data_IF_689565116316
#
_entry.id   IF_689565116316
#
_cell.length_a   1.000
_cell.length_b   1.000
_cell.length_c   1.000
_cell.angle_alpha   90.00
_cell.angle_beta   90.00
_cell.angle_gamma   90.00
#
_symmetry.space_group_name_H-M   'P 1'
#
loop_
_entity.id
_entity.type
_entity.pdbx_description
1 polymer ?
#
# COMPACT_ATOMS: atom_id res chain seq x y z
N UNK A 1 -12.49 -29.25 7.07
CA UNK A 1 -11.84 -29.31 6.60
C UNK A 1 -9.82 -29.29 6.62
N UNK A 2 -9.32 -29.41 5.83
CA UNK A 2 -8.17 -29.86 5.75
C UNK A 2 -7.10 -28.62 5.12
N UNK A 3 -6.31 -27.86 5.52
CA UNK A 3 -5.08 -26.18 4.37
C UNK A 3 -4.32 -26.79 4.79
N UNK A 4 -3.48 -26.48 3.71
CA UNK A 4 -2.18 -26.61 3.47
C UNK A 4 -1.30 -25.39 4.16
N UNK A 5 -2.00 -24.38 3.91
CA UNK A 5 -1.82 -22.76 4.42
C UNK A 5 -2.90 -22.40 4.92
N UNK A 6 -2.60 -21.82 6.16
CA UNK A 6 -3.50 -20.99 7.28
C UNK A 6 -2.67 -19.44 7.29
N UNK A 7 -3.61 -17.99 6.51
CA UNK A 7 -2.84 -16.98 6.88
C UNK A 7 -3.64 -16.37 7.67
N UNK A 8 -3.00 -15.66 8.55
CA UNK A 8 -3.77 -15.01 9.59
C UNK A 8 -3.66 -13.54 9.52
N UNK A 9 -4.41 -12.90 8.65
CA UNK A 9 -4.75 -11.04 8.61
C UNK A 9 -4.66 -11.33 7.13
N UNK A 10 -5.82 -10.72 6.55
CA UNK A 10 -6.40 -10.23 5.39
C UNK A 10 -5.77 -8.50 5.21
N UNK A 11 -4.38 -8.39 5.07
CA UNK A 11 -3.92 -7.28 5.14
C UNK A 11 -3.17 -6.96 4.00
N UNK A 12 -2.20 -6.18 3.75
CA UNK A 12 -2.07 -5.87 2.59
C UNK A 12 -0.63 -7.28 1.62
N UNK A 13 -0.26 -7.33 2.90
CA UNK A 13 0.67 -8.62 3.16
C UNK A 13 -0.21 -10.25 3.17
N UNK A 14 -0.93 -10.54 3.68
CA UNK A 14 -2.21 -11.60 3.40
C UNK A 14 -2.47 -12.13 2.36
N UNK A 15 -3.26 -10.36 1.27
CA UNK A 15 -3.89 -10.98 0.68
C UNK A 15 -2.57 -10.93 -0.51
N UNK A 16 -1.37 -10.66 -0.96
CA UNK A 16 -0.80 -11.53 -1.55
C UNK A 16 -0.46 -12.78 -1.82
N UNK A 17 -0.18 -13.30 -0.43
CA UNK A 17 -0.01 -14.10 -0.13
C UNK A 17 -0.81 -15.31 -0.39
N UNK A 18 -2.11 -15.06 -0.12
CA UNK A 18 -3.49 -15.95 -0.24
C UNK A 18 -3.40 -16.38 -1.80
N UNK A 19 -3.48 -14.90 -2.76
CA UNK A 19 -3.14 -14.99 -4.43
C UNK A 19 -2.18 -15.64 -5.04
N UNK A 20 -1.16 -15.65 -4.29
CA UNK A 20 -0.01 -16.67 -4.83
C UNK A 20 -0.50 -17.86 -4.73
N UNK A 21 -0.68 -18.29 -3.22
CA UNK A 21 -0.67 -19.89 -2.52
C UNK A 21 -1.79 -20.39 -3.61
N UNK A 22 -3.28 -19.84 -3.75
CA UNK A 22 -3.63 -20.61 -4.40
C UNK A 22 -3.89 -20.13 -5.94
N UNK A 23 -2.49 -19.87 -6.40
CA UNK A 23 -2.61 -19.99 -8.18
C UNK A 23 -2.69 -21.55 -8.07
N UNK A 24 -2.38 -22.14 -7.45
CA UNK A 24 -1.87 -23.44 -7.64
C UNK A 24 -3.21 -24.56 -6.79
N UNK A 25 -4.29 -24.87 -7.68
CA UNK A 25 -5.03 -25.50 -7.57
C UNK A 25 -4.95 -26.84 -6.20
N UNK A 26 -3.97 -27.03 -6.10
CA UNK A 26 -3.99 -28.49 -5.46
C UNK A 26 -3.68 -27.99 -4.01
N UNK A 27 -3.09 -26.76 -3.86
CA UNK A 27 -3.40 -26.26 -2.38
C UNK A 27 -4.66 -25.66 -2.17
N UNK A 28 -4.84 -26.40 -0.80
CA UNK A 28 -5.96 -25.56 0.09
C UNK A 28 -5.44 -24.45 1.12
N UNK A 29 -5.99 -23.28 0.63
CA UNK A 29 -5.62 -21.85 1.34
C UNK A 29 -6.90 -21.96 2.41
N UNK A 30 -6.40 -20.93 3.70
CA UNK A 30 -7.46 -20.35 4.65
C UNK A 30 -6.95 -19.34 4.80
N UNK A 31 -7.20 -17.68 4.36
CA UNK A 31 -7.40 -16.61 5.14
C UNK A 31 -8.21 -16.06 6.08
N UNK A 32 -7.71 -16.07 7.16
CA UNK A 32 -8.34 -15.68 8.55
C UNK A 32 -8.29 -13.62 8.12
N UNK A 33 -9.42 -13.07 8.66
CA UNK A 33 -9.43 -11.84 8.66
C UNK A 33 -10.16 -11.31 9.94
N UNK A 34 -10.08 -10.90 11.13
CA UNK A 34 -10.77 -10.12 12.16
C UNK A 34 -11.46 -9.30 11.79
N UNK A 35 -11.69 -8.74 10.69
CA UNK A 35 -12.38 -7.50 10.18
C UNK A 35 -13.54 -8.21 9.11
N UNK A 36 -14.55 -7.27 9.13
CA UNK A 36 -15.22 -7.49 8.05
C UNK A 36 -15.19 -7.44 6.39
N UNK A 37 -15.82 -7.96 5.91
CA UNK A 37 -15.61 -7.18 3.89
C UNK A 37 -15.81 -5.83 4.03
N UNK A 38 -14.83 -5.48 2.90
CA UNK A 38 -14.42 -3.91 2.42
C UNK A 38 -16.09 -3.39 1.50
N UNK A 39 -17.19 -3.56 1.78
CA UNK A 39 -18.16 -3.14 1.64
C UNK A 39 -18.50 -1.94 1.56
N UNK A 40 -17.96 -0.92 2.50
CA UNK A 40 -18.60 0.34 2.61
C UNK A 40 -17.75 1.37 1.73
N UNK A 41 -18.99 1.87 1.00
CA UNK A 41 -18.50 2.89 -0.29
C UNK A 41 -17.52 3.80 0.34
N UNK A 42 -17.14 3.86 1.40
CA UNK A 42 -16.09 5.25 2.24
C UNK A 42 -14.68 4.18 2.01
N UNK A 43 -14.23 3.21 1.75
CA UNK A 43 -13.44 2.32 2.18
C UNK A 43 -13.09 3.07 0.10
N UNK A 44 -14.11 2.81 -0.79
CA UNK A 44 -13.56 2.86 -2.09
C UNK A 44 -13.53 3.67 -2.97
N UNK A 45 -14.15 5.30 -1.67
CA UNK A 45 -13.35 6.40 -2.29
C UNK A 45 -12.77 7.32 -1.94
N UNK A 46 -11.63 7.52 -2.48
CA UNK A 46 -10.52 7.98 -2.38
C UNK A 46 -10.23 8.98 -0.93
N UNK A 47 -11.02 9.68 -1.14
CA UNK A 47 -11.26 10.89 -0.24
C UNK A 47 -12.00 10.26 1.06
N UNK A 48 -12.37 9.44 1.34
CA UNK A 48 -13.26 8.34 2.25
C UNK A 48 -12.46 7.94 3.38
N UNK A 49 -11.22 8.15 3.04
CA UNK A 49 -10.08 7.44 4.50
C UNK A 49 -10.51 8.50 5.94
N UNK A 50 -10.77 9.81 5.42
CA UNK A 50 -11.32 10.55 6.73
C UNK A 50 -12.56 10.01 7.37
N UNK A 51 -13.16 9.05 6.69
CA UNK A 51 -14.46 8.23 7.25
C UNK A 51 -14.53 6.78 7.68
N UNK A 52 -12.83 6.29 7.87
CA UNK A 52 -12.81 4.58 7.67
C UNK A 52 -11.40 4.80 8.90
N UNK A 53 -10.98 5.42 8.91
CA UNK A 53 -9.48 5.65 9.89
C UNK A 53 -10.59 6.44 11.59
N UNK A 54 -10.50 5.83 12.84
CA UNK A 54 -10.67 5.90 14.01
C UNK A 54 -12.40 5.27 13.70
N UNK A 55 -12.81 4.62 12.69
CA UNK A 55 -14.39 3.81 12.70
C UNK A 55 -13.99 2.44 13.23
N UNK A 56 -14.12 2.00 14.69
CA UNK A 56 -14.46 0.54 14.85
C UNK A 56 -14.78 -0.40 14.18
N UNK A 57 -15.41 -0.02 13.19
CA UNK A 57 -16.19 -0.80 12.25
C UNK A 57 -14.84 -1.67 11.03
N UNK A 58 -13.52 -0.34 11.03
CA UNK A 58 -12.98 -0.69 9.96
C UNK A 58 -11.44 -0.10 10.38
N UNK A 59 -11.02 0.36 12.08
CA UNK A 59 -10.05 0.49 12.23
C UNK A 59 -10.00 -0.63 13.58
N UNK A 60 -8.80 -0.70 14.05
CA UNK A 60 -8.40 -1.17 15.88
C UNK A 60 -8.89 -0.35 16.47
N UNK A 61 -8.57 0.96 16.16
CA UNK A 61 -8.60 2.21 16.90
C UNK A 61 -7.66 2.45 18.25
N UNK A 62 -6.38 1.93 17.56
CA UNK A 62 -5.19 1.85 18.61
C UNK A 62 -4.55 3.06 18.83
N UNK A 63 -4.02 3.06 19.93
CA UNK A 63 -3.72 4.30 20.79
C UNK A 63 -2.18 3.92 21.13
N UNK A 64 -0.82 4.94 20.80
CA UNK A 64 0.37 5.19 21.67
C UNK A 64 0.23 4.96 22.89
N UNK A 65 1.26 4.51 23.52
CA UNK A 65 1.72 4.69 24.83
C UNK A 65 2.20 6.60 24.89
N UNK A 66 1.13 7.13 26.28
CA UNK A 66 2.08 8.28 26.46
C UNK A 66 3.53 8.25 26.29
N UNK A 67 4.27 9.47 25.32
CA UNK A 67 5.60 9.69 25.05
C UNK A 67 6.19 11.13 25.82
N UNK A 68 6.90 10.96 26.55
CA UNK A 68 7.60 12.18 27.16
C UNK A 68 8.04 13.23 26.13
N UNK A 69 8.46 12.53 24.90
CA UNK A 69 8.95 13.69 23.95
C UNK A 69 7.93 13.94 22.96
N UNK A 70 6.70 13.80 23.49
CA UNK A 70 5.42 14.24 22.81
C UNK A 70 4.46 15.20 23.78
N UNK A 71 5.13 15.70 25.10
CA UNK A 71 4.53 16.17 26.10
C UNK A 71 3.58 15.68 26.60
N UNK A 72 4.08 13.71 26.84
CA UNK A 72 2.75 13.06 27.26
C UNK A 72 1.54 12.56 26.73
N UNK A 73 1.54 13.20 25.30
CA UNK A 73 0.40 12.92 24.38
C UNK A 73 0.61 11.20 23.94
N UNK A 74 -0.69 10.43 24.06
CA UNK A 74 -1.16 9.75 23.14
C UNK A 74 -1.25 10.27 22.27
N UNK A 75 -1.17 9.32 20.95
CA UNK A 75 -0.91 9.42 19.42
C UNK A 75 -2.26 8.02 18.40
N UNK A 76 -3.22 8.78 17.77
CA UNK A 76 -3.92 8.05 17.34
C UNK A 76 -3.11 6.60 16.54
N UNK A 77 -3.22 5.77 16.47
CA UNK A 77 -2.36 4.56 15.50
C UNK A 77 -3.78 3.69 15.23
N UNK A 78 -3.90 4.29 13.71
CA UNK A 78 -4.67 3.72 12.43
C UNK A 78 -4.71 2.52 12.23
N UNK A 79 -5.33 1.20 12.33
CA UNK A 79 -4.72 0.04 11.80
C UNK A 79 -6.14 -0.88 11.18
N UNK A 80 -5.89 -1.01 10.24
CA UNK A 80 -7.48 -1.46 9.12
C UNK A 80 -7.83 -2.87 9.67
N UNK A 81 -9.75 -3.04 10.25
CA UNK A 81 -10.01 -4.25 10.81
C UNK A 81 -11.03 -4.44 9.73
N UNK A 82 -10.80 -5.10 8.55
CA UNK A 82 -11.42 -5.10 7.33
C UNK A 82 -10.22 -5.42 6.73
N UNK A 83 -11.33 -6.53 5.41
CA UNK A 83 -10.58 -6.95 4.07
C UNK A 83 -9.62 -5.99 3.52
N UNK A 84 -8.49 -6.09 3.16
CA UNK A 84 -7.24 -5.21 2.82
C UNK A 84 -6.43 -4.73 3.70
N UNK A 85 -6.50 -4.82 4.85
CA UNK A 85 -6.61 -4.11 6.06
C UNK A 85 -5.87 -2.49 6.23
N UNK A 86 -5.18 -1.82 6.72
CA UNK A 86 -4.68 -0.92 6.12
C UNK A 86 -4.56 -0.46 5.07
N UNK A 87 -4.27 -1.06 3.69
CA UNK A 87 -4.73 -0.88 2.65
C UNK A 87 -5.98 -0.15 2.15
N UNK A 88 -7.17 -0.35 2.92
CA UNK A 88 -8.59 -0.11 2.73
C UNK A 88 -8.52 0.80 3.36
N UNK A 89 -7.91 1.58 4.23
CA UNK A 89 -8.28 2.73 5.44
C UNK A 89 -7.04 4.24 5.44
N UNK A 90 -5.58 3.54 4.83
CA UNK A 90 -5.15 3.91 4.53
C UNK A 90 -5.15 5.53 3.27
N UNK A 91 -4.44 6.65 3.56
CA UNK A 91 -4.07 7.49 2.78
C UNK A 91 -3.96 7.72 1.26
N UNK A 92 -3.78 6.12 0.64
CA UNK A 92 -3.48 5.38 -1.09
C UNK A 92 -2.24 6.14 -1.20
N UNK A 93 -1.03 6.99 -0.46
CA UNK A 93 0.17 7.27 -1.40
C UNK A 93 1.07 6.02 -1.23
N UNK A 94 1.81 6.45 -2.33
CA UNK A 94 2.28 5.18 -3.04
C UNK A 94 4.25 5.57 -3.48
N UNK A 95 4.33 5.30 -2.00
CA UNK A 95 6.21 5.78 -2.08
C UNK A 95 6.73 4.15 -1.71
N UNK A 96 7.92 3.74 -2.67
CA UNK A 96 8.97 2.67 -2.30
C UNK A 96 10.03 3.25 -1.54
N UNK A 97 10.38 2.58 -0.76
CA UNK A 97 11.86 2.72 0.12
C UNK A 97 12.57 2.72 -1.13
N UNK A 98 13.95 3.45 -0.72
CA UNK A 98 15.51 3.77 -1.79
C UNK A 98 15.70 2.85 -2.23
N UNK A 99 17.17 2.31 -3.15
CA UNK A 99 17.83 1.32 -3.08
C UNK A 99 18.86 1.16 -2.27
N UNK A 100 19.27 2.12 -1.59
CA UNK A 100 20.20 2.60 -0.19
C UNK A 100 19.48 1.76 0.92
N UNK A 101 17.89 2.03 1.23
CA UNK A 101 17.02 1.04 2.19
C UNK A 101 17.37 -0.05 2.38
N UNK A 102 17.28 -0.91 1.28
CA UNK A 102 17.30 -2.48 0.84
C UNK A 102 18.53 -2.96 0.98
N UNK A 103 19.51 -2.48 0.31
CA UNK A 103 21.17 -2.60 -0.03
C UNK A 103 21.53 -2.29 1.81
N UNK A 104 21.26 -1.86 2.70
CA UNK A 104 21.64 -1.59 3.85
C UNK A 104 20.57 -2.92 4.77
N UNK A 105 19.89 -3.38 4.63
CA UNK A 105 19.17 -4.79 4.52
C UNK A 105 20.05 -5.60 4.48
N UNK A 106 20.73 -6.20 3.35
CA UNK A 106 21.42 -6.67 3.03
C UNK A 106 22.67 -6.83 3.54
N UNK A 107 23.38 -6.08 3.57
CA UNK A 107 24.57 -5.32 4.43
C UNK A 107 24.42 -6.12 5.68
N UNK A 108 23.17 -5.76 6.62
CA UNK A 108 22.78 -6.58 7.72
C UNK A 108 22.88 -7.90 8.04
N UNK A 109 22.75 -8.49 7.09
CA UNK A 109 23.29 -9.87 7.07
C UNK A 109 21.34 -10.24 6.14
N UNK A 110 20.92 -9.78 5.69
CA UNK A 110 19.28 -10.16 5.05
C UNK A 110 19.50 -10.35 3.79
N UNK A 111 20.25 -11.20 3.58
CA UNK A 111 20.24 -12.02 2.01
C UNK A 111 19.16 -11.80 0.95
N UNK A 112 18.97 -11.81 0.03
CA UNK A 112 17.50 -11.95 -1.23
C UNK A 112 16.92 -10.19 -0.91
N UNK A 113 17.66 -9.26 0.10
CA UNK A 113 17.17 -8.21 0.31
C UNK A 113 17.79 -6.87 -0.37
N UNK A 114 18.36 -6.80 -1.13
CA UNK A 114 19.50 -5.98 -1.99
C UNK A 114 17.98 -5.23 -2.78
N UNK A 115 18.39 -3.86 -3.49
CA UNK A 115 17.63 -3.68 -4.36
C UNK A 115 17.18 -4.24 -5.42
N UNK A 116 18.41 -5.03 -6.19
CA UNK A 116 18.23 -5.68 -7.06
C UNK A 116 17.17 -7.35 -6.76
N UNK A 117 17.02 -7.65 -5.76
CA UNK A 117 16.52 -8.76 -5.55
C UNK A 117 14.80 -8.50 -5.45
N UNK A 118 14.87 -7.11 -4.71
CA UNK A 118 13.33 -6.68 -4.59
C UNK A 118 12.97 -5.63 -5.51
N UNK A 119 13.56 -4.84 -6.31
CA UNK A 119 13.07 -4.31 -7.57
C UNK A 119 12.14 -5.23 -8.41
N UNK A 120 12.49 -6.46 -9.32
CA UNK A 120 11.26 -7.33 -10.13
C UNK A 120 9.88 -7.63 -9.20
N UNK A 121 10.14 -7.83 -7.83
CA UNK A 121 8.75 -7.67 -7.01
C UNK A 121 8.16 -6.85 -6.99
N UNK A 122 8.55 -5.61 -7.43
CA UNK A 122 7.82 -4.14 -7.15
C UNK A 122 7.02 -4.02 -8.45
N UNK A 123 8.14 -4.14 -9.43
CA UNK A 123 7.41 -4.52 -10.83
C UNK A 123 6.60 -5.12 -10.91
N UNK A 124 6.40 -6.34 -10.38
CA UNK A 124 5.50 -7.59 -10.49
C UNK A 124 4.27 -7.24 -9.72
N UNK A 125 4.23 -6.31 -8.84
CA UNK A 125 3.08 -6.04 -8.27
C UNK A 125 2.58 -4.81 -8.62
N UNK A 126 2.92 -4.02 -9.01
CA UNK A 126 3.05 -2.41 -9.94
C UNK A 126 2.14 -2.95 -10.92
N UNK A 127 0.70 -1.74 -11.22
CA UNK A 127 0.58 -1.13 -12.52
C UNK A 127 0.83 0.19 -12.61
N UNK A 128 1.89 0.49 -13.06
CA UNK A 128 1.68 2.45 -13.41
C UNK A 128 0.90 2.67 -14.44
N UNK A 129 0.18 3.84 -14.54
CA UNK A 129 -0.28 4.70 -15.74
C UNK A 129 0.54 5.46 -16.58
N UNK A 130 1.83 5.26 -15.62
CA UNK A 130 2.69 5.98 -16.20
C UNK A 130 3.46 5.49 -17.58
N UNK A 131 3.32 4.39 -18.11
CA UNK A 131 4.18 3.48 -18.57
C UNK A 131 5.69 2.83 -17.83
N UNK A 132 5.86 2.11 -18.99
CA UNK A 132 7.05 1.06 -18.63
C UNK A 132 8.55 1.60 -18.26
N UNK A 133 8.95 1.54 -17.53
CA UNK A 133 10.63 1.92 -17.43
C UNK A 133 11.36 0.76 -16.74
N UNK A 134 12.41 1.59 -16.20
CA UNK A 134 13.59 0.51 -15.82
C UNK A 134 12.87 0.23 -14.23
N UNK A 135 12.62 1.22 -13.59
CA UNK A 135 12.27 0.97 -12.47
C UNK A 135 10.39 0.33 -11.89
N UNK A 136 9.80 1.04 -12.83
CA UNK A 136 8.25 0.86 -13.08
C UNK A 136 7.75 -0.55 -13.44
N UNK A 137 6.72 -0.95 -12.86
CA UNK A 137 5.89 -2.30 -13.57
C UNK A 137 4.63 -1.78 -14.14
N UNK A 138 3.78 -2.11 -15.05
CA UNK A 138 2.66 -1.75 -15.57
C UNK A 138 1.33 -2.97 -16.20
N UNK A 139 1.97 -4.28 -15.09
CA UNK A 139 1.31 -5.39 -15.68
C UNK A 139 0.80 -6.19 -14.20
N UNK A 140 0.98 -5.29 -13.06
CA UNK A 140 0.96 -5.67 -11.99
C UNK A 140 -0.72 -5.70 -11.61
N UNK A 141 -0.97 -6.01 -10.53
CA UNK A 141 -2.41 -6.22 -9.71
C UNK A 141 -2.90 -4.44 -9.55
N UNK A 142 -1.87 -4.39 -8.52
CA UNK A 142 -1.82 -3.00 -7.63
C UNK A 142 -1.53 -1.66 -8.98
N UNK A 143 -3.21 -1.37 -9.15
CA UNK A 143 -2.71 -0.13 -9.76
C UNK A 143 -2.19 1.40 -9.18
N UNK A 144 -1.46 2.05 -9.79
CA UNK A 144 -0.45 3.25 -8.92
C UNK A 144 -1.21 4.55 -10.21
N UNK A 145 -1.64 5.63 -9.53
CA UNK A 145 -2.12 6.62 -10.86
C UNK A 145 -1.70 7.59 -10.25
N UNK A 146 -1.12 8.88 -11.26
CA UNK A 146 -0.76 10.37 -10.17
C UNK A 146 -1.63 10.74 -10.42
N UNK A 147 -1.73 11.97 -9.39
CA UNK A 147 -2.59 12.80 -8.74
C UNK A 147 -3.47 13.91 -9.92
N UNK A 148 -5.03 13.49 -9.44
CA UNK A 148 -5.59 14.36 -10.37
C UNK A 148 -6.41 15.51 -9.70
N UNK A 149 -5.97 15.71 -8.25
CA UNK A 149 -6.57 16.68 -7.85
C UNK A 149 -5.24 17.93 -7.53
N UNK A 150 -5.00 18.96 -7.82
CA UNK A 150 -4.40 20.00 -8.01
C UNK A 150 -5.03 21.22 -7.16
N UNK A 151 -4.44 21.76 -5.96
CA UNK A 151 -4.91 22.67 -5.34
C UNK A 151 -3.58 23.55 -5.22
N UNK A 152 -4.29 25.22 -5.77
CA UNK A 152 -3.21 26.66 -5.59
C UNK A 152 -2.57 26.04 -4.65
N UNK A 153 -2.88 25.69 -3.22
CA UNK A 153 -2.52 26.08 -1.75
C UNK A 153 -0.47 25.15 -1.69
N UNK A 154 -1.52 23.93 -2.52
CA UNK A 154 -0.14 22.96 -2.90
C UNK A 154 0.71 23.06 -3.89
N UNK A 155 0.24 23.73 -4.84
CA UNK A 155 1.41 24.22 -6.49
C UNK A 155 1.77 25.66 -5.78
N UNK A 156 1.53 26.16 -4.67
CA UNK A 156 2.27 27.66 -3.82
C UNK A 156 3.39 27.19 -3.13
N UNK A 157 2.84 25.89 -2.56
CA UNK A 157 4.08 25.28 -1.62
C UNK A 157 5.10 24.86 -2.33
N UNK A 158 4.58 24.03 -3.44
CA UNK A 158 5.78 23.06 -4.07
C UNK A 158 6.65 24.01 -4.80
N UNK A 159 6.18 25.27 -5.64
CA UNK A 159 6.65 26.28 -5.81
C UNK A 159 7.63 26.84 -4.57
N UNK A 160 7.28 27.39 -3.81
CA UNK A 160 8.00 28.34 -2.65
C UNK A 160 9.53 27.07 -2.43
N UNK A 161 9.22 25.62 -2.31
CA UNK A 161 10.13 24.54 -2.28
C UNK A 161 11.29 24.90 -3.05
N UNK A 162 10.85 24.65 -4.32
CA UNK A 162 11.85 25.26 -5.80
C UNK A 162 12.46 26.16 -5.32
N UNK A 163 11.82 27.41 -5.23
CA UNK A 163 12.42 28.59 -4.78
C UNK A 163 13.07 28.48 -3.54
N UNK A 164 13.28 27.35 -2.46
CA UNK A 164 14.48 27.26 -1.47
C UNK A 164 15.19 26.32 -1.99
N UNK A 165 15.42 25.91 -3.31
CA UNK A 165 16.68 25.23 -3.59
C UNK A 165 16.53 23.90 -3.52
N UNK A 166 15.38 23.11 -3.72
CA UNK A 166 14.62 21.96 -3.25
C UNK A 166 14.62 21.50 -4.93
N UNK A 167 15.14 20.57 -4.96
CA UNK A 167 14.75 20.02 -6.78
C UNK A 167 13.48 19.81 -6.96
N UNK A 168 12.97 19.88 -7.85
CA UNK A 168 11.28 18.84 -8.45
C UNK A 168 11.53 17.56 -9.13
N UNK A 169 10.61 16.79 -8.06
CA UNK A 169 10.71 15.45 -8.55
C UNK A 169 9.48 15.29 -9.22
N UNK A 170 9.08 14.15 -10.71
CA UNK A 170 7.90 14.27 -11.06
C UNK A 170 7.64 12.72 -10.77
N UNK A 171 8.18 12.02 -10.04
CA UNK A 171 8.54 10.46 -9.52
C UNK A 171 9.35 10.38 -8.53
N UNK A 172 8.50 10.08 -7.44
CA UNK A 172 9.46 9.58 -6.18
C UNK A 172 9.61 8.37 -6.08
N UNK A 173 9.67 7.21 -6.93
CA UNK A 173 9.46 5.89 -7.37
C UNK A 173 11.03 5.55 -8.13
N UNK A 174 11.70 6.80 -8.80
CA UNK A 174 12.59 6.80 -9.31
C UNK A 174 13.78 6.45 -8.42
N UNK A 175 15.12 5.93 -8.96
CA UNK A 175 16.15 5.94 -8.02
C UNK A 175 16.89 6.93 -6.99
N UNK A 176 16.35 8.26 -7.29
CA UNK A 176 16.60 9.49 -6.91
C UNK A 176 15.00 9.88 -6.18
N UNK A 177 15.02 9.75 -4.72
CA UNK A 177 13.83 10.30 -4.13
C UNK A 177 13.91 11.85 -3.77
N UNK A 178 15.01 12.42 -3.52
CA UNK A 178 15.02 14.03 -3.17
C UNK A 178 14.32 14.79 -3.90
N UNK A 179 13.64 15.46 -3.56
CA UNK A 179 12.57 16.63 -4.25
C UNK A 179 11.25 16.50 -3.55
N UNK A 180 10.73 17.69 -4.21
CA UNK A 180 9.13 18.28 -4.49
C UNK A 180 8.27 17.75 -5.40
N UNK A 181 7.59 17.12 -4.77
CA UNK A 181 6.64 16.90 -6.40
C UNK A 181 4.98 15.92 -5.53
N UNK A 182 3.95 16.12 -6.93
CA UNK A 182 3.06 15.30 -6.23
C UNK A 182 3.22 13.84 -6.05
N UNK A 183 2.60 13.12 -4.94
CA UNK A 183 2.94 12.10 -4.35
C UNK A 183 1.41 11.11 -5.52
N UNK A 184 1.83 10.15 -6.00
CA UNK A 184 1.14 8.82 -6.83
C UNK A 184 0.23 8.09 -5.92
N UNK A 185 -0.30 7.43 -6.02
CA UNK A 185 -1.76 6.96 -5.56
C UNK A 185 -2.19 5.61 -5.68
N UNK A 186 -2.40 4.87 -4.83
CA UNK A 186 -3.25 3.50 -5.41
C UNK A 186 -4.15 3.90 -5.32
N UNK A 187 -4.73 4.05 -7.10
CA UNK A 187 -6.30 4.46 -7.39
C UNK A 187 -6.28 3.70 -8.82
N UNK A 188 -7.27 3.01 -8.81
CA UNK A 188 -7.59 2.67 -10.70
C UNK A 188 -8.94 2.91 -10.48
N UNK A 189 -9.28 3.73 -11.90
CA UNK A 189 -11.05 4.70 -12.41
C UNK A 189 -11.54 4.83 -11.24
N UNK A 190 -10.35 6.40 -10.33
CA UNK A 190 -11.06 6.89 -9.60
C UNK A 190 -11.78 6.36 -8.33
N UNK A 191 -11.05 5.11 -7.99
CA UNK A 191 -11.05 4.20 -6.58
C UNK A 191 -10.35 3.92 -5.96
N UNK A 192 -10.00 3.32 -4.99
CA UNK A 192 -9.23 3.02 -4.24
C UNK A 192 -8.80 1.34 -4.61
N UNK A 193 -7.47 1.42 -5.05
CA UNK A 193 -7.53 0.01 -5.31
C UNK A 193 -5.95 -0.53 -3.99
N UNK A 194 -7.30 -1.25 -3.43
CA UNK A 194 -6.57 -1.66 -1.78
C UNK A 194 -5.81 -3.21 -2.34
N UNK A 195 -5.03 -3.56 -1.47
CA UNK A 195 -5.12 -5.32 -1.60
C UNK A 195 -6.05 -5.94 -1.97
N UNK A 196 -6.94 -5.92 -1.20
CA UNK A 196 -8.01 -6.78 -0.93
C UNK A 196 -8.62 -6.09 -2.50
N UNK A 197 -8.87 -5.36 -3.27
CA UNK A 197 -9.28 -4.96 -4.36
C UNK A 197 -8.23 -5.61 -5.23
N UNK A 198 -6.50 -5.39 -5.47
CA UNK A 198 -5.96 -5.73 -6.31
C UNK A 198 -5.58 -7.38 -6.35
N UNK A 199 -5.51 -8.00 -5.17
CA UNK A 199 -5.18 -9.30 -5.02
C UNK A 199 -6.47 -10.11 -4.99
N UNK A 200 -7.21 -9.94 -3.83
CA UNK A 200 -8.58 -11.05 -3.63
C UNK A 200 -9.56 -11.19 -4.56
N UNK A 201 -10.11 -9.66 -4.90
CA UNK A 201 -11.09 -9.69 -5.68
C UNK A 201 -11.35 -10.37 -6.83
N UNK A 202 -10.40 -10.00 -7.87
CA UNK A 202 -10.14 -11.01 -9.62
C UNK A 202 -9.69 -12.73 -9.21
N UNK A 203 -9.77 -13.20 -7.93
CA UNK A 203 -9.83 -14.47 -7.46
C UNK A 203 -10.11 -14.88 -6.61
N UNK A 204 -11.57 -14.42 -6.34
CA UNK A 204 -12.90 -14.70 -5.21
C UNK A 204 -13.43 -15.95 -5.78
N UNK A 205 -13.70 -16.29 -6.94
CA UNK A 205 -14.19 -17.95 -7.67
C UNK A 205 -13.22 -18.87 -7.48
N UNK A 206 -12.06 -18.94 -6.90
CA UNK A 206 -11.05 -19.76 -6.63
C UNK A 206 -11.89 -20.78 -5.34
N UNK A 207 -11.46 -22.08 -5.77
CA UNK A 207 -12.19 -23.01 -4.93
C UNK A 207 -11.45 -23.38 -4.08
N UNK A 208 -10.04 -23.36 -3.44
CA UNK A 208 -9.06 -23.75 -2.84
C UNK A 208 -8.64 -22.43 -1.93
N UNK A 209 -9.04 -21.28 -2.20
CA UNK A 209 -9.68 -20.38 -1.42
C UNK A 209 -10.50 -20.46 -0.28
N UNK A 210 -10.36 -19.50 1.05
CA UNK A 210 -11.59 -19.92 1.82
C UNK A 210 -11.04 -18.87 2.76
#
# INVERSE_FOLDING_TARGET
MQYDFVIVGAGSAGCVIANRLSENPACQVCLLEAGGPDKSPWIHIPVGYFKTMGNPQTDWCYKTEPDPGLNNRSIDWPRGKVLGGSSSINGLLYVRGQPEDFNHWRQLGNSGWSWEDVLPLFKKAENWEGGKDEVRGTEGPLSVSKNRVNREIVDAWLSSAVAAGYPWTDDYNQENQEGVGYFQMTIKDGRRCSSAAAYLKPISNRKNLH
#
